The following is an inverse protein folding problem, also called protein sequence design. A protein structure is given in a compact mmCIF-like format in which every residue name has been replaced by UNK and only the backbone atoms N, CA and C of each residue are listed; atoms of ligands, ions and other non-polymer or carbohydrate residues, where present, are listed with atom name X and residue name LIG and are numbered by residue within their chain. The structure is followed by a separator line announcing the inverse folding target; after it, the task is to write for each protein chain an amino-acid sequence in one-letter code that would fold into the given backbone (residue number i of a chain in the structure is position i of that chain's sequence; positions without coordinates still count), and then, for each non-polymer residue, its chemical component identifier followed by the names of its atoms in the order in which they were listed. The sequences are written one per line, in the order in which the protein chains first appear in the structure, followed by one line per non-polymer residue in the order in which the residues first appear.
data_IF_945747730956
#
_entry.id   IF_945747730956
#
_cell.length_a   1.000
_cell.length_b   1.000
_cell.length_c   1.000
_cell.angle_alpha   90.00
_cell.angle_beta   90.00
_cell.angle_gamma   90.00
#
_symmetry.space_group_name_H-M   'P 1'
#
loop_
_entity.id
_entity.type
_entity.pdbx_description
1 polymer ?
#
# COMPACT_ATOMS: atom_id res chain seq x y z
N UNK A 1 -72.88 -32.44 -66.50
CA UNK A 1 -73.26 -30.40 -66.68
C UNK A 1 -72.16 -29.97 -66.97
N UNK A 2 -72.03 -29.54 -68.08
CA UNK A 2 -70.22 -29.35 -69.27
C UNK A 2 -70.00 -27.98 -68.28
N UNK A 3 -68.58 -28.10 -67.78
CA UNK A 3 -67.70 -27.48 -67.23
C UNK A 3 -67.22 -26.25 -67.39
N UNK A 4 -67.84 -25.58 -68.52
CA UNK A 4 -67.85 -24.62 -69.45
C UNK A 4 -69.35 -23.68 -68.47
N UNK A 5 -70.20 -24.27 -68.10
CA UNK A 5 -71.34 -23.31 -67.80
C UNK A 5 -71.23 -23.48 -66.30
N UNK A 6 -70.64 -24.08 -65.69
CA UNK A 6 -70.33 -23.79 -63.66
C UNK A 6 -69.24 -22.63 -64.03
N UNK A 7 -68.41 -22.62 -64.83
CA UNK A 7 -67.20 -21.94 -64.93
C UNK A 7 -67.94 -20.04 -65.43
N UNK A 8 -69.05 -20.26 -66.53
CA UNK A 8 -69.29 -18.62 -66.61
C UNK A 8 -70.14 -18.56 -65.45
N UNK A 9 -71.10 -19.55 -64.74
CA UNK A 9 -71.89 -18.81 -63.42
C UNK A 9 -70.77 -18.19 -62.49
N UNK A 10 -70.07 -19.07 -62.30
CA UNK A 10 -68.52 -18.09 -61.10
C UNK A 10 -67.87 -17.15 -61.65
N UNK A 11 -67.48 -17.10 -63.01
CA UNK A 11 -67.46 -15.60 -63.43
C UNK A 11 -68.36 -14.53 -63.27
N UNK A 12 -69.58 -15.16 -63.36
CA UNK A 12 -70.73 -13.91 -63.21
C UNK A 12 -71.35 -13.68 -61.98
N UNK A 13 -70.99 -14.38 -60.68
CA UNK A 13 -71.44 -14.35 -59.48
C UNK A 13 -69.75 -13.51 -58.86
N UNK A 14 -68.82 -13.39 -59.25
CA UNK A 14 -67.91 -12.53 -58.71
C UNK A 14 -68.10 -10.96 -59.28
N UNK A 15 -68.81 -10.54 -60.50
CA UNK A 15 -68.66 -9.02 -60.61
C UNK A 15 -69.46 -8.59 -59.54
N UNK A 16 -70.00 -9.01 -58.47
CA UNK A 16 -71.15 -7.81 -57.97
C UNK A 16 -70.44 -7.10 -56.58
N UNK A 17 -69.23 -6.87 -56.68
CA UNK A 17 -68.36 -6.01 -55.54
C UNK A 17 -67.56 -5.01 -56.38
N UNK A 18 -68.09 -3.95 -57.05
CA UNK A 18 -67.67 -3.15 -57.52
C UNK A 18 -68.00 -1.72 -56.61
N UNK A 19 -67.08 -1.58 -56.10
CA UNK A 19 -67.36 0.09 -54.99
C UNK A 19 -66.67 0.59 -56.04
N UNK A 20 -67.53 1.98 -56.19
CA UNK A 20 -67.30 3.27 -56.74
C UNK A 20 -67.36 4.06 -56.32
N UNK A 21 -65.92 4.67 -56.22
CA UNK A 21 -65.63 6.02 -55.90
C UNK A 21 -66.38 7.18 -56.35
N UNK A 22 -66.34 8.23 -55.91
CA UNK A 22 -67.06 9.40 -56.61
C UNK A 22 -65.70 10.59 -56.69
N UNK A 23 -65.39 10.98 -57.58
CA UNK A 23 -64.34 11.58 -58.20
C UNK A 23 -64.91 13.26 -58.98
N UNK A 24 -65.13 14.36 -58.64
CA UNK A 24 -66.15 15.44 -59.53
C UNK A 24 -64.86 16.11 -59.71
N UNK A 25 -64.52 16.55 -61.09
CA UNK A 25 -63.30 17.12 -61.20
C UNK A 25 -62.47 16.99 -62.67
N UNK A 26 -61.19 17.69 -62.36
CA UNK A 26 -60.58 17.68 -64.05
C UNK A 26 -59.86 16.30 -64.01
N UNK A 27 -59.60 15.66 -62.99
CA UNK A 27 -59.01 14.01 -62.93
C UNK A 27 -59.61 13.26 -62.47
N UNK A 28 -60.95 12.87 -63.05
CA UNK A 28 -61.84 11.73 -62.28
C UNK A 28 -61.35 10.20 -62.09
N UNK A 29 -60.48 9.64 -63.08
CA UNK A 29 -59.47 8.75 -62.76
C UNK A 29 -58.56 8.57 -61.75
N UNK A 30 -57.85 9.70 -61.09
CA UNK A 30 -57.25 9.38 -60.51
C UNK A 30 -57.86 10.25 -58.65
N UNK A 31 -58.68 8.86 -58.32
CA UNK A 31 -59.26 9.36 -57.08
C UNK A 31 -58.45 8.43 -56.08
N UNK A 32 -57.93 9.51 -55.28
CA UNK A 32 -57.49 8.75 -53.78
C UNK A 32 -58.02 7.88 -52.58
N UNK A 33 -57.31 6.27 -53.20
CA UNK A 33 -58.08 5.17 -52.28
C UNK A 33 -58.72 5.21 -51.08
N UNK A 34 -58.17 6.24 -50.03
CA UNK A 34 -58.96 6.81 -49.12
C UNK A 34 -59.72 7.75 -49.22
N UNK A 35 -60.79 8.43 -51.11
CA UNK A 35 -61.56 9.21 -50.96
C UNK A 35 -63.15 8.65 -51.11
N UNK A 36 -63.58 8.66 -49.87
CA UNK A 36 -65.00 8.34 -50.82
C UNK A 36 -65.41 9.48 -51.38
N UNK A 37 -65.56 10.58 -51.82
CA UNK A 37 -65.77 11.44 -52.51
C UNK A 37 -64.58 12.72 -52.48
N UNK A 38 -64.18 12.97 -53.61
CA UNK A 38 -62.90 13.85 -54.11
C UNK A 38 -63.78 14.61 -54.80
N UNK A 39 -63.60 16.12 -54.67
CA UNK A 39 -63.84 17.39 -55.54
C UNK A 39 -62.61 18.31 -56.15
N UNK A 40 -62.09 18.06 -57.22
CA UNK A 40 -61.10 18.90 -57.91
C UNK A 40 -61.65 19.78 -59.03
N UNK A 41 -60.85 20.92 -59.05
CA UNK A 41 -61.41 22.61 -59.50
C UNK A 41 -60.48 23.11 -59.66
N UNK A 42 -60.61 24.11 -60.99
CA UNK A 42 -58.94 25.16 -60.53
C UNK A 42 -60.16 26.43 -60.29
N UNK A 43 -61.64 26.32 -60.67
CA UNK A 43 -62.17 27.46 -61.08
C UNK A 43 -63.44 27.24 -60.12
N UNK A 44 -64.01 26.14 -59.72
CA UNK A 44 -65.31 25.68 -58.92
C UNK A 44 -64.97 25.79 -57.18
N UNK A 45 -65.95 25.36 -56.48
CA UNK A 45 -66.16 25.23 -55.00
C UNK A 45 -67.19 24.72 -54.69
N UNK A 46 -67.02 23.56 -53.34
CA UNK A 46 -68.35 23.00 -53.13
C UNK A 46 -69.02 24.31 -52.43
N UNK A 47 -70.16 24.22 -52.80
CA UNK A 47 -71.39 25.18 -51.77
C UNK A 47 -72.35 24.22 -50.96
N UNK A 48 -72.17 24.51 -49.78
CA UNK A 48 -72.82 23.83 -48.85
C UNK A 48 -74.53 24.77 -48.97
N UNK A 49 -75.21 23.46 -48.36
CA UNK A 49 -76.76 23.89 -48.21
C UNK A 49 -76.69 25.16 -47.38
N UNK A 50 -77.46 26.19 -47.82
CA UNK A 50 -77.82 27.68 -47.35
C UNK A 50 -78.88 27.76 -46.82
N UNK A 51 -78.70 28.26 -45.11
CA UNK A 51 -80.18 27.96 -44.37
C UNK A 51 -79.89 29.13 -43.36
N UNK A 52 -80.82 29.73 -43.68
CA UNK A 52 -80.85 30.72 -42.19
C UNK A 52 -81.20 29.64 -40.70
N UNK A 53 -80.56 30.65 -39.58
CA UNK A 53 -80.80 30.18 -38.37
C UNK A 53 -81.73 29.24 -37.83
N UNK A 54 -82.67 29.64 -38.09
CA UNK A 54 -84.10 28.85 -37.65
C UNK A 54 -84.08 27.42 -38.57
N UNK A 55 -84.08 27.65 -39.89
CA UNK A 55 -84.26 26.56 -41.05
C UNK A 55 -83.17 25.71 -40.72
N UNK A 56 -81.82 26.13 -40.00
CA UNK A 56 -80.70 25.65 -39.64
C UNK A 56 -81.32 24.54 -38.32
N UNK A 57 -81.74 25.23 -37.36
CA UNK A 57 -82.06 24.56 -36.28
C UNK A 57 -83.69 23.44 -36.31
N UNK A 58 -84.05 23.61 -37.24
CA UNK A 58 -85.68 22.87 -37.75
C UNK A 58 -85.39 21.60 -38.56
N UNK A 59 -84.01 21.26 -39.12
CA UNK A 59 -83.83 20.52 -39.72
C UNK A 59 -82.93 19.08 -38.66
N UNK A 60 -82.62 17.86 -39.37
CA UNK A 60 -82.57 16.77 -38.35
C UNK A 60 -80.95 15.95 -38.57
N UNK A 61 -79.77 16.81 -38.90
CA UNK A 61 -78.97 16.47 -39.61
C UNK A 61 -77.98 15.21 -38.61
N UNK A 62 -77.26 14.85 -39.82
CA UNK A 62 -76.03 13.66 -38.62
C UNK A 62 -75.33 14.20 -38.23
N UNK A 63 -74.62 13.35 -37.52
CA UNK A 63 -73.56 14.23 -36.57
C UNK A 63 -71.80 14.47 -37.97
N UNK A 64 -71.17 15.63 -37.93
CA UNK A 64 -70.66 15.93 -39.01
C UNK A 64 -71.50 16.62 -40.00
N UNK A 65 -72.91 17.00 -40.06
CA UNK A 65 -73.27 17.82 -41.49
C UNK A 65 -72.74 19.07 -41.21
N UNK A 66 -72.43 19.84 -42.46
CA UNK A 66 -71.90 21.01 -42.99
C UNK A 66 -73.07 22.07 -43.89
N UNK A 67 -72.98 23.25 -43.20
CA UNK A 67 -74.04 24.11 -43.51
C UNK A 67 -73.79 25.34 -43.32
N UNK A 68 -74.01 25.86 -44.55
CA UNK A 68 -73.52 27.77 -44.68
C UNK A 68 -74.98 28.37 -43.91
N UNK A 69 -74.53 29.24 -43.01
CA UNK A 69 -75.77 29.44 -41.92
C UNK A 69 -75.54 31.50 -42.87
N UNK A 70 -76.42 31.71 -43.58
CA UNK A 70 -76.69 33.08 -44.29
C UNK A 70 -76.90 34.03 -43.11
N UNK A 71 -77.77 34.27 -41.54
CA UNK A 71 -77.72 35.00 -41.32
C UNK A 71 -76.37 35.40 -39.99
N UNK A 72 -75.67 34.18 -40.11
CA UNK A 72 -74.37 34.49 -39.44
C UNK A 72 -72.85 34.20 -40.25
N UNK A 73 -73.52 34.68 -41.41
CA UNK A 73 -72.38 34.51 -42.97
C UNK A 73 -71.23 34.02 -42.57
N UNK A 74 -71.73 32.03 -42.00
CA UNK A 74 -70.54 31.27 -41.75
C UNK A 74 -71.15 29.83 -41.67
N UNK A 75 -69.64 29.18 -41.94
CA UNK A 75 -69.91 27.89 -42.09
C UNK A 75 -70.54 27.24 -41.00
N UNK A 76 -71.16 26.15 -40.53
CA UNK A 76 -71.68 25.78 -39.05
C UNK A 76 -71.49 24.02 -39.73
N UNK A 77 -71.16 23.58 -38.66
CA UNK A 77 -70.64 21.83 -38.29
C UNK A 77 -71.95 21.37 -37.39
N UNK A 78 -72.43 20.15 -37.42
CA UNK A 78 -73.56 19.76 -36.34
C UNK A 78 -72.80 18.38 -35.56
N UNK A 79 -72.47 18.61 -34.14
CA UNK A 79 -71.65 18.07 -33.18
C UNK A 79 -72.39 16.68 -32.79
N UNK A 80 -74.01 16.40 -33.36
CA UNK A 80 -74.38 15.23 -32.67
C UNK A 80 -75.54 16.05 -31.57
N UNK A 81 -75.51 17.05 -31.20
CA UNK A 81 -76.29 17.35 -30.66
C UNK A 81 -76.59 19.27 -30.40
N UNK A 82 -75.79 20.00 -31.31
CA UNK A 82 -75.91 20.79 -31.52
C UNK A 82 -75.51 21.46 -32.25
N UNK A 83 -75.20 23.22 -33.39
CA UNK A 83 -74.68 23.42 -34.69
C UNK A 83 -73.78 24.85 -34.01
N UNK A 84 -72.36 24.30 -34.46
CA UNK A 84 -71.27 24.77 -33.91
C UNK A 84 -70.91 25.82 -34.84
N UNK A 85 -70.38 27.30 -35.03
CA UNK A 85 -70.25 28.08 -35.64
C UNK A 85 -68.54 27.91 -35.76
N UNK A 86 -67.90 28.19 -37.14
CA UNK A 86 -66.83 27.69 -37.47
C UNK A 86 -65.89 29.16 -37.32
N UNK A 87 -66.73 29.74 -37.77
CA UNK A 87 -65.89 31.42 -37.96
C UNK A 87 -65.63 32.19 -37.16
N UNK A 88 -66.64 31.99 -36.47
CA UNK A 88 -66.81 32.62 -34.66
C UNK A 88 -65.59 32.02 -33.58
N UNK A 89 -64.25 32.61 -33.42
CA UNK A 89 -63.05 32.41 -33.18
C UNK A 89 -63.54 32.54 -31.37
N UNK A 90 -64.46 32.68 -30.45
CA UNK A 90 -65.04 32.64 -29.71
C UNK A 90 -65.02 31.53 -28.91
N UNK A 91 -65.09 30.30 -29.45
CA UNK A 91 -64.91 28.97 -29.29
C UNK A 91 -63.35 28.18 -29.94
N UNK A 92 -62.75 28.95 -30.28
CA UNK A 92 -61.74 28.44 -30.74
C UNK A 92 -60.39 29.43 -30.46
N UNK A 93 -59.87 29.57 -28.61
CA UNK A 93 -58.67 30.06 -28.55
C UNK A 93 -57.45 29.50 -29.82
N UNK A 94 -57.68 30.11 -30.29
CA UNK A 94 -56.67 30.29 -31.46
C UNK A 94 -54.82 29.94 -31.32
N UNK A 95 -54.76 28.48 -30.63
CA UNK A 95 -53.06 28.77 -30.57
C UNK A 95 -52.62 28.72 -31.56
N UNK A 96 -51.68 29.75 -31.48
CA UNK A 96 -50.94 30.21 -32.45
C UNK A 96 -49.17 30.39 -31.73
N UNK A 97 -47.86 30.31 -32.79
CA UNK A 97 -47.16 30.42 -32.92
C UNK A 97 -46.17 31.93 -34.15
N UNK A 98 -46.09 32.59 -33.41
CA UNK A 98 -45.76 34.18 -34.14
C UNK A 98 -44.09 34.66 -33.60
N UNK A 99 -43.02 34.19 -34.58
CA UNK A 99 -42.10 34.65 -34.70
C UNK A 99 -42.14 36.21 -35.05
N UNK A 100 -41.68 36.83 -33.97
CA UNK A 100 -41.73 38.57 -33.99
C UNK A 100 -40.18 39.22 -34.99
N UNK A 101 -39.54 38.11 -34.96
CA UNK A 101 -38.32 39.17 -36.29
C UNK A 101 -37.66 39.67 -35.31
N UNK A 102 -37.57 40.01 -33.73
CA UNK A 102 -36.55 40.58 -33.20
C UNK A 102 -35.99 39.37 -32.23
N UNK A 103 -35.86 38.28 -32.37
CA UNK A 103 -35.81 37.15 -31.76
C UNK A 103 -36.43 36.53 -30.79
N UNK A 104 -37.46 37.10 -30.36
CA UNK A 104 -38.52 36.15 -29.58
C UNK A 104 -39.45 35.80 -30.47
N UNK A 105 -40.18 34.56 -29.44
CA UNK A 105 -41.42 33.89 -30.24
C UNK A 105 -42.21 33.68 -28.95
N UNK A 106 -43.51 34.27 -29.57
CA UNK A 106 -44.92 34.74 -29.04
C UNK A 106 -45.64 33.27 -28.98
N UNK A 107 -46.30 32.56 -28.29
CA UNK A 107 -47.30 31.64 -27.83
C UNK A 107 -48.36 32.03 -27.59
N UNK A 108 -49.46 32.45 -28.41
CA UNK A 108 -50.88 32.94 -27.85
C UNK A 108 -51.63 31.96 -27.54
N UNK A 109 -52.51 31.89 -26.93
CA UNK A 109 -53.43 30.89 -26.62
C UNK A 109 -54.95 31.26 -27.32
N UNK A 110 -55.02 32.44 -27.71
CA UNK A 110 -56.03 33.24 -28.49
C UNK A 110 -57.26 33.71 -27.15
N UNK A 111 -56.79 33.33 -25.75
CA UNK A 111 -57.28 33.93 -24.47
C UNK A 111 -57.24 35.25 -23.95
N UNK A 112 -56.20 35.73 -25.03
CA UNK A 112 -54.73 37.37 -24.45
C UNK A 112 -53.92 36.81 -23.26
N UNK A 113 -53.70 35.90 -23.06
CA UNK A 113 -52.52 35.52 -22.08
C UNK A 113 -51.69 35.02 -22.95
N UNK A 114 -50.68 35.68 -23.85
CA UNK A 114 -49.18 35.49 -24.37
C UNK A 114 -48.50 35.16 -23.57
N UNK A 115 -47.65 34.25 -24.16
CA UNK A 115 -46.41 33.82 -23.31
C UNK A 115 -45.29 34.10 -24.20
N UNK A 116 -44.46 34.81 -24.06
CA UNK A 116 -42.97 35.44 -25.29
C UNK A 116 -41.66 34.57 -24.30
N UNK A 117 -41.25 33.91 -25.66
CA UNK A 117 -39.85 33.12 -25.36
C UNK A 117 -38.59 34.05 -25.73
N UNK A 118 -37.88 34.45 -25.22
CA UNK A 118 -36.47 34.70 -26.32
C UNK A 118 -36.15 33.33 -26.83
N UNK A 119 -35.73 33.65 -28.12
CA UNK A 119 -35.29 32.48 -29.22
C UNK A 119 -34.23 32.91 -29.56
N UNK A 120 -33.19 34.01 -28.99
CA UNK A 120 -32.23 34.57 -29.32
C UNK A 120 -31.33 33.35 -29.11
N UNK A 121 -30.01 33.36 -29.86
CA UNK A 121 -28.58 32.64 -29.73
C UNK A 121 -28.19 32.32 -28.47
N UNK A 122 -28.23 31.57 -27.38
CA UNK A 122 -27.58 31.70 -26.36
C UNK A 122 -25.98 31.61 -27.11
N UNK A 123 -25.46 32.24 -25.89
CA UNK A 123 -23.57 32.54 -26.18
C UNK A 123 -22.73 31.76 -25.20
N UNK A 124 -21.85 31.03 -25.58
CA UNK A 124 -21.07 30.75 -24.56
C UNK A 124 -20.60 31.15 -23.41
N UNK A 125 -21.12 30.75 -22.37
CA UNK A 125 -20.18 31.76 -20.64
C UNK A 125 -18.71 30.94 -21.22
N UNK A 126 -17.95 31.91 -19.81
CA UNK A 126 -16.76 31.02 -19.82
C UNK A 126 -16.49 31.30 -18.20
N UNK A 127 -15.87 30.56 -17.47
CA UNK A 127 -14.93 30.28 -16.36
C UNK A 127 -13.59 30.39 -16.66
N UNK A 128 -12.79 31.56 -16.18
CA UNK A 128 -11.26 31.65 -16.76
C UNK A 128 -10.53 31.52 -14.81
N UNK A 129 -9.94 30.64 -15.06
CA UNK A 129 -8.58 30.76 -13.68
C UNK A 129 -7.80 31.74 -14.33
N UNK A 130 -7.59 32.70 -13.29
CA UNK A 130 -6.88 33.66 -13.43
C UNK A 130 -5.61 33.39 -13.13
N UNK A 131 -4.76 32.10 -12.11
CA UNK A 131 -3.72 31.68 -11.52
C UNK A 131 -3.11 32.49 -10.36
N UNK A 132 -4.07 33.43 -9.72
CA UNK A 132 -4.05 33.97 -8.70
C UNK A 132 -5.20 33.55 -7.36
N UNK A 133 -5.42 32.37 -7.46
CA UNK A 133 -6.96 31.76 -6.23
C UNK A 133 -7.90 32.49 -6.93
N UNK A 134 -7.97 33.27 -7.76
CA UNK A 134 -9.20 33.86 -8.34
C UNK A 134 -9.81 33.08 -9.87
N UNK A 135 -11.24 33.62 -10.17
CA UNK A 135 -11.58 32.89 -11.20
C UNK A 135 -12.58 34.25 -11.89
N UNK A 136 -12.59 34.28 -13.21
CA UNK A 136 -13.23 35.14 -13.74
C UNK A 136 -14.10 34.73 -14.48
N UNK A 137 -15.69 34.40 -13.83
CA UNK A 137 -16.69 33.97 -14.81
C UNK A 137 -17.52 35.18 -15.58
N UNK A 138 -17.40 34.88 -16.83
CA UNK A 138 -17.74 36.23 -18.03
C UNK A 138 -19.27 35.45 -18.27
N UNK A 139 -20.29 36.16 -18.30
CA UNK A 139 -21.54 35.74 -18.81
C UNK A 139 -22.16 35.57 -20.21
N UNK A 140 -23.13 35.87 -20.46
CA UNK A 140 -23.78 35.87 -22.35
C UNK A 140 -23.06 37.36 -22.86
N UNK A 141 -23.87 38.20 -21.78
CA UNK A 141 -23.70 40.00 -22.43
C UNK A 141 -22.46 40.47 -21.88
N UNK A 142 -21.34 39.55 -22.11
CA UNK A 142 -19.73 39.47 -21.41
C UNK A 142 -20.13 40.67 -19.76
N UNK A 143 -20.64 40.50 -18.98
CA UNK A 143 -20.36 41.21 -17.78
C UNK A 143 -19.56 39.65 -16.98
N UNK A 144 -18.59 40.21 -16.87
CA UNK A 144 -17.59 40.05 -15.43
C UNK A 144 -18.09 39.78 -13.97
N UNK A 145 -18.09 38.27 -13.16
CA UNK A 145 -17.96 38.53 -11.78
C UNK A 145 -16.64 37.97 -11.09
N UNK A 146 -15.82 38.38 -10.66
CA UNK A 146 -14.58 37.89 -10.14
C UNK A 146 -15.27 36.73 -8.60
N UNK A 147 -14.78 35.15 -9.23
CA UNK A 147 -15.12 34.50 -7.79
C UNK A 147 -13.84 34.05 -6.87
N UNK A 148 -13.66 35.09 -5.64
CA UNK A 148 -12.68 34.49 -5.23
C UNK A 148 -12.13 32.97 -4.09
N UNK A 149 -11.79 32.47 -4.38
CA UNK A 149 -11.24 31.32 -4.03
C UNK A 149 -10.75 30.78 -2.56
N UNK A 150 -9.71 31.95 -2.71
CA UNK A 150 -8.86 31.79 -1.94
C UNK A 150 -9.47 32.08 -0.33
N UNK A 151 -9.91 31.11 0.37
CA UNK A 151 -10.74 31.39 1.91
C UNK A 151 -9.65 32.55 2.77
N UNK A 152 -10.53 33.39 2.61
CA UNK A 152 -9.34 34.66 3.53
C UNK A 152 -8.90 34.47 4.57
N UNK A 153 -8.94 33.23 5.12
CA UNK A 153 -8.28 32.74 6.50
C UNK A 153 -7.19 31.83 6.65
N UNK A 154 -6.06 32.23 5.93
CA UNK A 154 -4.93 31.79 6.79
C UNK A 154 -4.99 31.87 8.02
N UNK A 155 -5.01 30.57 8.64
CA UNK A 155 -5.08 31.15 9.97
C UNK A 155 -3.45 30.39 10.27
N UNK A 156 -2.58 31.44 10.22
CA UNK A 156 -0.77 31.55 10.68
C UNK A 156 -0.93 31.46 12.32
N UNK A 157 -0.86 29.97 13.10
CA UNK A 157 -0.52 30.05 14.17
C UNK A 157 0.76 30.61 14.76
N UNK A 158 1.40 31.87 15.40
CA UNK A 158 2.53 31.93 15.37
C UNK A 158 2.47 32.47 17.21
N UNK A 159 3.87 32.53 17.54
CA UNK A 159 4.19 33.19 18.32
C UNK A 159 5.37 34.31 18.47
N UNK A 160 5.37 35.31 19.52
CA UNK A 160 6.29 36.43 19.21
C UNK A 160 7.41 36.64 20.00
N UNK A 161 7.88 35.25 20.45
CA UNK A 161 9.14 34.11 21.13
C UNK A 161 9.13 35.03 22.55
N UNK A 162 7.95 35.72 23.40
CA UNK A 162 8.00 35.68 24.50
C UNK A 162 6.93 34.78 25.09
N UNK A 163 7.44 34.68 26.82
CA UNK A 163 5.90 33.23 27.45
C UNK A 163 4.59 34.34 27.03
N UNK A 164 3.89 33.17 26.95
CA UNK A 164 2.53 33.43 27.22
C UNK A 164 1.72 34.00 26.03
N UNK A 165 2.29 33.83 24.73
CA UNK A 165 1.74 34.70 23.82
C UNK A 165 1.48 33.62 22.54
N UNK A 166 0.40 32.79 22.54
CA UNK A 166 0.08 32.40 20.93
C UNK A 166 -1.38 32.96 20.40
N UNK A 167 -1.05 33.88 19.51
CA UNK A 167 -1.96 34.44 18.68
C UNK A 167 -2.55 33.96 17.50
N UNK A 168 -3.73 34.35 16.84
CA UNK A 168 -4.12 34.20 15.32
C UNK A 168 -4.22 35.72 15.03
N UNK A 169 -3.67 35.37 14.05
CA UNK A 169 -3.85 36.93 12.88
C UNK A 169 -5.57 36.85 12.65
N UNK A 170 -6.29 38.39 12.50
CA UNK A 170 -7.27 38.71 12.19
C UNK A 170 -8.45 38.33 13.06
N UNK A 171 -8.10 37.70 14.25
CA UNK A 171 -9.55 38.02 14.96
C UNK A 171 -10.33 36.96 16.04
N UNK A 172 -9.70 35.94 15.81
CA UNK A 172 -10.07 34.60 16.79
C UNK A 172 -9.16 34.86 17.67
N UNK A 173 -10.33 34.80 19.06
CA UNK A 173 -9.82 35.18 20.20
C UNK A 173 -9.24 33.65 20.82
N UNK A 174 -8.19 33.25 21.05
CA UNK A 174 -7.44 31.61 21.94
C UNK A 174 -7.75 32.27 23.45
N UNK A 175 -8.72 31.45 24.21
CA UNK A 175 -8.56 32.06 25.71
C UNK A 175 -7.50 30.88 26.23
N UNK A 176 -6.45 31.03 26.43
CA UNK A 176 -6.14 30.00 27.19
C UNK A 176 -6.15 30.62 28.65
N UNK A 177 -6.56 29.68 29.37
CA UNK A 177 -6.98 30.66 30.91
C UNK A 177 -5.73 29.52 31.20
N UNK A 178 -4.66 29.56 31.46
CA UNK A 178 -3.60 29.50 32.13
C UNK A 178 -3.39 30.11 33.36
N UNK A 179 -4.55 30.20 34.13
CA UNK A 179 -4.93 30.49 35.68
C UNK A 179 -3.90 29.74 36.71
N UNK A 180 -2.57 29.71 36.32
CA UNK A 180 -2.13 29.51 37.82
C UNK A 180 -2.06 30.98 39.02
N UNK A 181 -1.83 31.41 39.61
CA UNK A 181 -2.37 32.20 40.36
C UNK A 181 -1.10 33.13 40.94
N UNK A 182 0.01 32.95 40.02
CA UNK A 182 0.96 33.77 40.09
C UNK A 182 1.56 34.21 38.47
N UNK A 183 1.63 35.29 38.42
CA UNK A 183 2.49 35.92 37.13
C UNK A 183 4.14 35.86 36.92
N UNK A 184 4.47 35.04 37.97
CA UNK A 184 6.29 35.28 37.78
C UNK A 184 6.71 34.57 36.82
N UNK A 185 7.56 34.87 36.24
CA UNK A 185 8.50 34.05 34.69
C UNK A 185 9.29 33.24 35.48
N UNK A 186 9.78 33.64 37.12
CA UNK A 186 11.12 32.59 37.21
C UNK A 186 10.68 31.77 38.40
N UNK A 187 9.04 31.36 38.62
CA UNK A 187 9.00 30.39 39.34
C UNK A 187 8.53 29.17 38.63
N UNK A 188 8.04 29.25 37.36
CA UNK A 188 7.94 27.51 37.01
C UNK A 188 8.69 26.79 36.47
N UNK A 189 10.12 26.93 37.29
CA UNK A 189 11.14 26.23 36.90
C UNK A 189 11.81 26.02 38.06
N UNK A 190 11.35 25.10 39.09
CA UNK A 190 12.40 25.19 40.06
C UNK A 190 13.75 24.31 39.75
N UNK A 191 15.02 24.92 39.57
CA UNK A 191 16.17 24.35 39.13
C UNK A 191 16.98 23.86 40.32
N UNK A 192 17.08 22.45 40.71
CA UNK A 192 18.22 22.17 41.97
C UNK A 192 19.46 22.91 41.64
N UNK A 193 19.98 23.30 42.66
CA UNK A 193 21.05 24.13 43.15
C UNK A 193 22.33 23.48 43.70
N UNK A 194 23.16 23.04 43.21
CA UNK A 194 24.70 22.51 44.41
C UNK A 194 25.59 23.76 44.91
N UNK A 195 25.51 24.32 45.80
CA UNK A 195 26.55 25.58 46.51
C UNK A 195 27.47 25.11 47.79
N UNK A 196 28.40 25.42 47.50
CA UNK A 196 29.14 24.99 49.13
C UNK A 196 28.60 24.38 50.06
N UNK A 197 28.35 22.65 49.59
CA UNK A 197 27.89 21.70 50.33
C UNK A 197 26.26 21.73 50.30
N UNK A 198 25.72 22.54 50.20
CA UNK A 198 24.16 22.77 50.32
C UNK A 198 23.54 22.84 49.07
N UNK A 199 22.32 21.49 49.13
CA UNK A 199 21.77 21.42 47.61
C UNK A 199 20.04 22.03 48.31
N UNK A 200 19.96 23.30 47.25
CA UNK A 200 18.29 24.28 47.61
C UNK A 200 18.07 24.06 46.49
N UNK A 201 16.65 24.00 45.78
CA UNK A 201 15.73 24.79 44.65
C UNK A 201 16.03 25.97 44.73
N UNK A 202 16.19 26.45 43.03
CA UNK A 202 15.64 27.71 42.95
C UNK A 202 14.20 28.38 43.33
N UNK A 203 13.61 29.52 43.75
CA UNK A 203 13.15 30.39 44.35
C UNK A 203 12.06 29.25 45.03
N UNK A 204 12.54 28.72 45.49
CA UNK A 204 11.43 27.95 46.87
C UNK A 204 11.43 28.89 48.21
N UNK A 205 9.64 28.98 48.00
CA UNK A 205 9.03 29.63 49.28
C UNK A 205 9.21 29.06 50.72
N UNK A 206 9.78 28.17 50.62
CA UNK A 206 9.69 26.99 51.81
C UNK A 206 10.96 26.95 52.55
N UNK A 207 12.24 27.19 51.78
CA UNK A 207 13.38 27.63 51.45
C UNK A 207 14.19 26.29 52.37
N UNK A 208 13.50 25.21 51.28
CA UNK A 208 13.95 23.42 51.43
C UNK A 208 15.64 23.39 51.68
N UNK A 209 16.31 23.63 52.25
CA UNK A 209 18.38 23.13 52.02
C UNK A 209 18.24 21.42 53.07
N UNK A 210 19.30 20.95 51.64
CA UNK A 210 19.82 19.85 52.21
C UNK A 210 21.14 20.34 52.81
N UNK A 211 21.70 20.39 53.78
CA UNK A 211 22.96 20.83 54.43
C UNK A 211 23.81 19.61 54.29
N UNK A 212 24.75 19.16 52.98
CA UNK A 212 25.87 18.48 52.98
C UNK A 212 27.39 18.98 53.08
N UNK A 213 27.30 19.60 53.74
CA UNK A 213 28.95 20.49 53.92
C UNK A 213 29.75 20.04 54.73
N UNK A 214 29.15 18.57 55.75
CA UNK A 214 29.59 17.82 56.66
C UNK A 214 30.25 16.63 56.12
N UNK A 215 30.16 16.61 55.00
CA UNK A 215 30.10 15.43 54.01
C UNK A 215 30.39 15.36 52.24
N UNK A 216 30.66 16.49 52.03
CA UNK A 216 31.62 17.35 51.36
C UNK A 216 31.82 18.80 50.92
N UNK A 217 32.71 18.58 51.03
CA UNK A 217 33.68 19.93 51.59
C UNK A 217 34.75 20.48 50.05
N UNK A 218 35.10 19.35 49.71
CA UNK A 218 36.20 19.80 48.69
C UNK A 218 36.56 18.22 47.97
N UNK A 219 37.63 18.50 46.77
CA UNK A 219 38.10 16.85 46.26
C UNK A 219 38.70 16.17 47.51
N UNK A 220 38.93 16.36 48.60
CA UNK A 220 39.83 15.72 49.16
C UNK A 220 38.96 14.76 50.59
N UNK A 221 37.38 15.13 50.39
CA UNK A 221 36.66 14.72 51.43
C UNK A 221 35.92 13.43 50.27
N UNK A 222 36.07 13.56 49.07
CA UNK A 222 35.56 12.59 48.20
C UNK A 222 36.52 11.05 48.60
N UNK A 223 35.20 10.42 48.68
CA UNK A 223 36.11 8.90 48.27
C UNK A 223 36.29 8.29 47.16
N UNK A 224 37.95 8.63 46.88
CA UNK A 224 38.79 8.27 46.21
C UNK A 224 38.50 6.50 45.52
N UNK A 225 37.91 5.65 45.96
CA UNK A 225 38.05 4.21 45.96
C UNK A 225 38.85 3.91 46.85
N UNK A 226 39.80 4.29 47.52
CA UNK A 226 41.14 3.98 48.39
C UNK A 226 40.58 3.97 49.87
N UNK A 227 40.96 2.37 50.76
CA UNK A 227 40.56 2.18 51.88
C UNK A 227 41.41 3.38 52.73
N UNK A 228 42.33 4.14 52.24
CA UNK A 228 43.06 4.81 53.08
C UNK A 228 42.14 6.36 53.50
N UNK A 229 41.23 6.19 52.80
CA UNK A 229 40.29 7.62 53.18
C UNK A 229 39.25 7.16 54.15
N UNK A 230 38.88 6.38 54.98
CA UNK A 230 38.24 5.71 55.66
C UNK A 230 38.86 6.03 57.19
N UNK A 231 38.34 7.10 58.05
CA UNK A 231 38.85 7.77 59.32
C UNK A 231 38.65 6.52 60.61
N UNK A 232 38.02 5.67 60.35
CA UNK A 232 37.32 4.79 61.33
C UNK A 232 37.71 3.31 61.12
N UNK A 233 38.85 2.72 60.09
CA UNK A 233 39.19 1.45 60.17
C UNK A 233 39.34 0.56 61.26
N UNK A 234 38.78 -0.73 61.51
CA UNK A 234 39.22 -1.55 62.88
C UNK A 234 40.94 -1.34 63.21
N UNK A 235 41.09 -1.18 64.29
CA UNK A 235 42.02 -1.42 65.03
C UNK A 235 43.21 -2.36 64.72
N UNK A 236 42.83 -3.59 64.57
CA UNK A 236 43.37 -4.81 63.99
C UNK A 236 43.16 -4.61 62.39
N UNK A 237 42.63 -3.68 61.30
CA UNK A 237 43.28 -4.08 59.90
C UNK A 237 44.66 -4.15 59.65
N UNK A 238 44.84 -5.21 59.04
CA UNK A 238 46.71 -5.14 58.93
C UNK A 238 46.37 -4.20 57.43
N UNK A 239 47.42 -2.87 57.94
CA UNK A 239 47.87 -2.05 56.98
C UNK A 239 49.52 -1.78 56.70
N UNK A 240 50.04 -2.73 57.00
CA UNK A 240 51.43 -2.65 57.06
C UNK A 240 51.93 -3.64 55.38
N UNK A 241 52.30 -2.67 54.20
CA UNK A 241 52.67 -3.81 53.08
C UNK A 241 53.57 -4.35 52.79
N UNK A 242 54.49 -3.96 54.36
CA UNK A 242 56.04 -4.86 54.72
C UNK A 242 55.38 -6.60 54.72
N UNK A 243 54.32 -6.50 55.53
CA UNK A 243 53.81 -8.26 56.14
C UNK A 243 53.40 -8.63 55.46
N UNK A 244 52.93 -8.12 54.64
CA UNK A 244 51.73 -8.50 53.46
C UNK A 244 51.97 -10.15 52.43
N UNK A 245 51.08 -10.90 52.82
CA UNK A 245 51.68 -12.41 52.20
C UNK A 245 51.92 -12.06 50.70
N UNK A 246 52.83 -11.97 50.30
CA UNK A 246 53.13 -12.19 48.85
C UNK A 246 52.52 -13.02 48.19
N UNK A 247 52.14 -14.32 48.67
CA UNK A 247 52.11 -15.61 47.81
C UNK A 247 53.64 -16.45 48.42
N UNK A 248 54.41 -15.92 48.50
CA UNK A 248 55.88 -16.79 48.44
C UNK A 248 56.01 -17.43 49.81
N UNK A 249 56.30 -18.72 50.19
CA UNK A 249 56.33 -19.54 51.56
C UNK A 249 57.27 -18.57 52.16
N UNK A 250 58.82 -18.21 51.80
CA UNK A 250 59.66 -17.16 51.84
C UNK A 250 59.10 -16.14 52.75
N UNK A 251 58.08 -15.84 53.04
CA UNK A 251 57.57 -14.86 54.07
C UNK A 251 57.49 -15.15 55.33
N UNK A 252 56.90 -16.60 55.40
CA UNK A 252 56.51 -17.09 56.92
C UNK A 252 57.99 -17.88 57.44
N UNK A 253 58.09 -17.22 58.93
CA UNK A 253 59.36 -16.77 59.91
C UNK A 253 59.31 -18.52 60.77
N UNK A 254 58.28 -19.18 60.56
CA UNK A 254 57.82 -19.86 61.16
C UNK A 254 57.69 -21.62 60.52
N UNK A 255 58.63 -21.36 59.44
CA UNK A 255 58.74 -22.89 58.23
C UNK A 255 59.11 -23.83 58.74
N UNK A 256 58.48 -25.97 58.76
CA UNK A 256 58.89 -26.67 59.49
C UNK A 256 60.65 -26.79 58.91
N UNK A 257 61.41 -27.36 59.37
CA UNK A 257 62.74 -27.33 59.74
C UNK A 257 63.43 -27.95 58.25
N UNK A 258 62.15 -28.96 57.56
CA UNK A 258 62.29 -30.14 56.52
C UNK A 258 61.58 -30.16 55.67
N UNK A 259 60.93 -28.76 55.22
CA UNK A 259 60.26 -28.22 53.81
C UNK A 259 61.59 -27.68 53.15
N UNK A 260 61.89 -28.66 52.06
CA UNK A 260 62.89 -27.78 51.06
C UNK A 260 62.84 -26.65 50.36
N UNK A 261 63.51 -26.19 50.74
CA UNK A 261 63.48 -24.49 50.58
C UNK A 261 65.35 -23.99 50.02
N UNK A 262 66.07 -24.79 50.00
CA UNK A 262 67.38 -24.48 49.77
C UNK A 262 67.88 -25.16 48.49
N UNK A 263 69.21 -24.75 47.93
CA UNK A 263 69.10 -24.91 46.83
C UNK A 263 70.49 -26.57 46.82
N UNK A 264 69.62 -27.00 47.64
CA UNK A 264 71.25 -28.44 47.52
C UNK A 264 70.45 -29.88 47.81
N UNK A 265 69.10 -29.64 47.23
CA UNK A 265 68.21 -30.96 46.89
C UNK A 265 68.14 -32.34 47.48
N UNK A 266 67.95 -31.70 48.60
CA UNK A 266 68.44 -32.87 49.39
C UNK A 266 66.80 -34.02 49.07
N UNK A 267 65.65 -33.77 48.51
CA UNK A 267 64.87 -34.62 47.99
C UNK A 267 64.60 -35.02 46.38
N UNK A 268 65.54 -34.89 45.81
CA UNK A 268 65.59 -35.53 44.46
C UNK A 268 64.73 -36.42 43.94
N UNK A 269 64.37 -37.23 44.44
CA UNK A 269 62.93 -37.53 44.18
C UNK A 269 63.00 -38.97 43.77
N UNK A 270 64.89 -39.45 43.76
CA UNK A 270 65.26 -40.66 43.88
C UNK A 270 65.23 -41.60 44.82
N UNK A 271 64.61 -43.09 44.38
CA UNK A 271 64.35 -44.09 45.62
C UNK A 271 65.86 -44.20 46.61
N UNK A 272 66.96 -44.12 45.71
CA UNK A 272 68.46 -44.11 46.35
C UNK A 272 68.67 -42.80 47.24
N UNK A 273 68.21 -42.07 47.11
CA UNK A 273 68.77 -41.02 47.98
C UNK A 273 68.23 -41.20 49.77
N UNK A 274 66.50 -41.94 49.87
CA UNK A 274 66.27 -42.36 51.25
C UNK A 274 67.04 -43.29 52.12
N UNK A 275 67.52 -43.01 53.16
CA UNK A 275 67.64 -43.86 54.54
C UNK A 275 66.79 -44.35 54.94
N UNK A 276 67.56 -45.52 55.55
CA UNK A 276 66.62 -46.60 55.97
C UNK A 276 65.11 -46.93 55.51
N UNK A 277 65.42 -47.51 54.39
CA UNK A 277 64.75 -48.16 53.26
C UNK A 277 64.81 -49.32 53.85
N UNK A 278 63.50 -50.39 54.63
CA UNK A 278 63.53 -51.91 54.87
C UNK A 278 63.28 -52.79 54.17
N UNK A 279 64.80 -53.49 54.58
CA UNK A 279 65.59 -54.48 53.96
C UNK A 279 65.09 -55.58 52.96
N UNK A 280 63.78 -55.46 53.04
CA UNK A 280 63.24 -56.64 51.66
C UNK A 280 62.20 -55.38 50.35
N UNK A 281 62.80 -54.53 50.62
CA UNK A 281 62.50 -53.64 49.29
C UNK A 281 63.98 -52.45 48.85
N UNK A 282 64.96 -53.42 49.29
CA UNK A 282 66.15 -53.25 49.18
C UNK A 282 67.05 -54.32 48.38
N UNK A 283 66.67 -55.43 48.07
CA UNK A 283 67.25 -56.67 47.44
C UNK A 283 67.21 -56.27 45.34
N UNK A 284 66.65 -55.18 45.40
CA UNK A 284 66.76 -54.67 43.88
C UNK A 284 65.93 -55.77 42.51
N UNK A 285 64.71 -56.21 43.35
CA UNK A 285 63.69 -57.13 42.32
C UNK A 285 62.60 -56.09 42.19
N UNK A 286 62.41 -54.78 42.74
CA UNK A 286 61.49 -54.46 42.44
C UNK A 286 61.31 -52.96 42.21
N UNK A 287 62.89 -52.51 41.69
CA UNK A 287 63.53 -51.38 41.84
C UNK A 287 63.42 -50.97 39.87
N UNK A 288 62.49 -51.77 39.14
CA UNK A 288 62.54 -51.52 38.40
C UNK A 288 61.16 -52.55 37.62
N UNK A 289 60.36 -51.88 37.52
CA UNK A 289 59.04 -52.66 36.91
C UNK A 289 59.08 -52.99 35.11
N UNK A 290 60.33 -53.10 34.68
CA UNK A 290 60.26 -53.44 33.08
C UNK A 290 60.07 -55.45 33.22
N UNK A 291 59.19 -55.79 33.19
CA UNK A 291 58.65 -57.04 32.54
C UNK A 291 59.46 -57.24 31.12
N UNK A 292 60.30 -58.31 30.84
CA UNK A 292 60.49 -58.60 29.34
C UNK A 292 59.38 -58.84 28.85
N UNK A 293 59.78 -58.96 27.37
CA UNK A 293 58.55 -58.81 26.32
C UNK A 293 58.17 -60.27 26.43
N UNK A 294 59.22 -61.17 26.46
CA UNK A 294 58.73 -62.71 26.69
C UNK A 294 58.38 -62.99 28.20
N UNK A 295 58.59 -62.26 29.32
CA UNK A 295 57.41 -62.35 30.58
C UNK A 295 55.99 -61.72 30.36
N UNK A 296 55.88 -60.53 29.56
CA UNK A 296 54.62 -60.20 29.22
C UNK A 296 53.75 -61.17 28.42
N UNK A 297 54.45 -61.98 27.50
CA UNK A 297 53.86 -62.75 26.37
C UNK A 297 53.44 -63.93 27.76
N UNK A 298 54.22 -64.44 28.18
CA UNK A 298 53.91 -65.97 28.82
C UNK A 298 53.08 -65.05 30.21
N UNK A 299 52.77 -64.44 30.72
CA UNK A 299 51.80 -64.02 31.18
C UNK A 299 50.19 -63.95 30.53
N UNK A 300 50.11 -63.21 29.63
CA UNK A 300 49.56 -62.70 28.67
C UNK A 300 48.66 -64.41 28.12
N UNK A 301 49.78 -65.41 27.87
CA UNK A 301 49.42 -66.63 27.18
C UNK A 301 48.68 -67.30 28.19
N UNK A 302 49.15 -67.12 29.42
CA UNK A 302 48.32 -67.94 30.46
C UNK A 302 46.89 -67.21 30.91
N UNK A 303 46.79 -66.19 30.74
CA UNK A 303 45.59 -65.19 31.23
C UNK A 303 44.52 -65.79 29.83
N UNK A 304 45.10 -65.41 28.71
CA UNK A 304 44.08 -65.42 27.17
C UNK A 304 44.75 -66.73 26.55
N UNK A 305 44.71 -67.68 26.28
CA UNK A 305 44.44 -68.65 25.58
C UNK A 305 44.45 -69.04 24.27
N UNK A 306 45.22 -68.69 23.07
CA UNK A 306 44.62 -68.73 21.85
C UNK A 306 44.45 -67.20 21.11
N UNK A 307 44.92 -65.85 22.00
CA UNK A 307 44.24 -64.81 21.21
C UNK A 307 45.88 -64.45 20.19
N UNK A 308 46.64 -65.61 20.20
CA UNK A 308 47.84 -64.58 19.14
C UNK A 308 49.16 -65.56 19.51
N UNK A 309 49.33 -66.48 18.66
CA UNK A 309 50.31 -67.74 19.05
C UNK A 309 51.22 -67.78 17.81
N UNK A 310 51.06 -67.22 16.68
CA UNK A 310 51.70 -67.57 15.72
C UNK A 310 52.20 -66.10 14.35
N UNK A 311 53.05 -65.71 14.55
CA UNK A 311 53.91 -64.54 13.97
C UNK A 311 53.71 -64.61 12.70
N UNK A 312 53.35 -65.64 12.03
CA UNK A 312 53.54 -65.67 10.52
C UNK A 312 51.97 -65.76 9.94
N UNK A 313 51.31 -65.26 10.78
CA UNK A 313 49.56 -65.10 9.95
C UNK A 313 49.39 -63.20 10.35
N UNK A 314 50.30 -62.55 11.04
CA UNK A 314 50.65 -61.01 11.06
C UNK A 314 50.33 -59.96 9.89
N UNK A 315 49.78 -59.30 9.36
CA UNK A 315 49.61 -58.78 8.65
C UNK A 315 51.04 -57.53 8.44
N UNK A 316 51.92 -57.77 7.51
CA UNK A 316 53.28 -57.26 7.62
C UNK A 316 53.26 -55.80 7.12
N UNK A 317 51.86 -55.42 6.50
CA UNK A 317 51.95 -53.99 6.28
C UNK A 317 52.22 -53.85 4.61
N UNK A 318 52.17 -54.71 3.88
CA UNK A 318 52.91 -55.18 2.37
C UNK A 318 51.55 -55.36 1.65
N UNK A 319 51.62 -54.81 0.56
CA UNK A 319 49.90 -54.89 -0.51
C UNK A 319 49.94 -55.96 -0.43
N UNK A 320 51.40 -56.92 -0.73
CA UNK A 320 51.04 -58.15 -1.87
C UNK A 320 50.39 -59.52 -0.86
N UNK A 321 50.06 -58.99 0.57
CA UNK A 321 49.59 -60.09 1.62
C UNK A 321 47.84 -60.10 1.38
N UNK A 322 47.58 -59.28 0.11
CA UNK A 322 46.22 -59.55 0.28
C UNK A 322 45.82 -60.78 -1.31
N UNK A 323 44.73 -61.48 -0.63
CA UNK A 323 43.98 -62.36 -1.65
C UNK A 323 42.77 -61.77 -2.60
N UNK A 324 42.39 -61.92 -3.75
CA UNK A 324 41.06 -61.36 -4.12
C UNK A 324 41.65 -59.75 -4.53
N UNK A 325 42.71 -59.43 -5.62
CA UNK A 325 42.54 -57.89 -5.91
C UNK A 325 42.36 -58.02 -7.32
N UNK A 326 41.44 -57.00 -7.69
CA UNK A 326 41.31 -57.44 -9.62
C UNK A 326 42.59 -57.46 -10.28
N UNK A 327 42.49 -58.14 -11.48
CA UNK A 327 43.01 -58.39 -12.09
C UNK A 327 43.63 -57.29 -12.95
N UNK A 328 43.05 -55.64 -13.07
CA UNK A 328 43.76 -54.69 -14.04
C UNK A 328 43.71 -53.71 -13.69
N UNK A 329 44.75 -53.72 -12.26
CA UNK A 329 45.41 -52.50 -11.57
C UNK A 329 47.04 -53.08 -11.77
N UNK A 330 47.63 -52.57 -12.21
CA UNK A 330 49.10 -52.58 -12.50
C UNK A 330 49.80 -52.19 -11.30
N UNK A 331 50.80 -53.94 -11.28
CA UNK A 331 51.41 -54.06 -9.49
C UNK A 331 52.77 -54.42 -10.30
N UNK A 332 53.08 -54.50 -11.21
CA UNK A 332 54.67 -54.65 -11.70
C UNK A 332 55.51 -53.84 -11.22
N UNK A 333 56.75 -53.92 -11.32
CA UNK A 333 57.93 -52.55 -11.00
C UNK A 333 58.44 -51.82 -12.71
N UNK A 334 58.02 -51.90 -14.07
CA UNK A 334 57.58 -51.28 -14.95
C UNK A 334 57.46 -49.82 -15.49
N UNK A 335 56.88 -49.41 -14.10
CA UNK A 335 56.68 -48.16 -14.24
C UNK A 335 56.40 -47.28 -15.89
N UNK A 336 55.19 -47.99 -16.55
CA UNK A 336 54.94 -47.88 -18.02
C UNK A 336 54.62 -46.31 -17.72
N UNK A 337 54.79 -45.15 -16.82
CA UNK A 337 54.23 -44.52 -17.67
C UNK A 337 55.83 -42.73 -16.77
N UNK A 338 56.72 -43.06 -17.45
CA UNK A 338 57.51 -42.46 -17.35
C UNK A 338 57.84 -40.54 -17.08
N UNK A 339 56.05 -40.25 -17.48
CA UNK A 339 55.88 -39.09 -17.22
C UNK A 339 56.19 -38.37 -19.16
N UNK A 340 56.84 -38.65 -20.10
CA UNK A 340 57.37 -38.86 -21.72
C UNK A 340 55.73 -38.97 -22.48
N UNK A 341 55.45 -38.14 -22.98
CA UNK A 341 54.39 -38.13 -24.29
C UNK A 341 54.36 -39.59 -24.94
N UNK A 342 55.88 -39.90 -25.09
CA UNK A 342 55.66 -40.87 -26.19
C UNK A 342 55.41 -42.18 -25.46
N UNK A 343 55.26 -42.41 -24.46
CA UNK A 343 54.49 -43.88 -23.73
C UNK A 343 53.28 -43.97 -24.37
N UNK A 344 52.85 -42.65 -24.74
CA UNK A 344 50.75 -43.34 -24.92
C UNK A 344 50.77 -43.68 -26.41
N UNK A 345 50.26 -44.66 -26.55
CA UNK A 345 49.58 -45.16 -27.79
C UNK A 345 48.65 -43.90 -28.08
N UNK A 346 48.31 -43.72 -29.49
CA UNK A 346 47.48 -42.46 -29.74
C UNK A 346 47.84 -41.01 -29.67
N UNK A 347 48.69 -40.94 -29.77
CA UNK A 347 48.92 -39.20 -29.67
C UNK A 347 48.74 -38.55 -31.24
N UNK A 348 48.11 -37.68 -31.89
CA UNK A 348 47.87 -37.19 -32.80
C UNK A 348 49.11 -36.70 -33.78
N UNK A 349 49.46 -36.97 -35.01
CA UNK A 349 50.55 -36.88 -36.16
C UNK A 349 51.01 -36.11 -36.29
N UNK A 350 50.38 -34.85 -35.96
CA UNK A 350 50.73 -33.27 -36.73
C UNK A 350 51.35 -32.48 -35.39
N UNK A 351 52.08 -33.32 -34.44
CA UNK A 351 52.81 -32.48 -33.43
C UNK A 351 54.25 -32.42 -33.81
N UNK A 352 54.90 -31.56 -34.05
CA UNK A 352 55.95 -30.83 -34.23
C UNK A 352 56.87 -30.71 -32.96
N UNK A 353 57.79 -32.25 -32.80
CA UNK A 353 58.47 -32.38 -31.69
C UNK A 353 60.65 -32.61 -32.11
N UNK A 354 60.73 -31.58 -32.74
CA UNK A 354 61.84 -31.39 -33.39
C UNK A 354 62.36 -30.09 -33.07
N UNK A 355 63.62 -30.09 -32.35
CA UNK A 355 64.13 -28.49 -31.65
C UNK A 355 64.52 -27.49 -33.20
N UNK A 356 64.35 -27.45 -34.21
CA UNK A 356 64.68 -26.53 -35.22
C UNK A 356 62.99 -25.96 -35.87
N UNK A 357 63.05 -25.08 -35.17
CA UNK A 357 61.19 -24.20 -35.44
C UNK A 357 61.64 -23.80 -36.91
N UNK A 358 60.84 -24.66 -37.80
CA UNK A 358 60.12 -24.23 -39.08
C UNK A 358 59.16 -24.00 -39.17
N UNK A 359 58.46 -22.88 -38.50
CA UNK A 359 57.07 -22.93 -38.62
C UNK A 359 55.45 -22.70 -37.90
#
# INVERSE_FOLDING_TARGET
MELKKVLLFFTLSFSIFAFSQVKVGNNPNDINPSSIMELESNDKALVLTRLTSAQMQSINPLNGALAYNTDTSCVHYYNGNQWINLCNSSNATGFSFVDNGDGTITLSDGSGNDLTFNGAPETTTTLTDNLDGTYTFTNEVGTQTVINTSSTDSQTLSTDGNPGNISILNGNAINLNVDDTDADDQNEIQDLQYNLGVISLTNDPDVTLIDLSSFDSNEADDFSGSFNDLTDVPANLDTDSTDDFSGSFNDLTDVPANLDTDSTDDFDGEWSSLNNVPAGFADDIDNDTQLTDAQVATAVNNEFPNLDTDVTDDFSGDFGDLTNVPVNLDTDSTDDFSGSFNDLTDVPANLDTDSTDDF
#
